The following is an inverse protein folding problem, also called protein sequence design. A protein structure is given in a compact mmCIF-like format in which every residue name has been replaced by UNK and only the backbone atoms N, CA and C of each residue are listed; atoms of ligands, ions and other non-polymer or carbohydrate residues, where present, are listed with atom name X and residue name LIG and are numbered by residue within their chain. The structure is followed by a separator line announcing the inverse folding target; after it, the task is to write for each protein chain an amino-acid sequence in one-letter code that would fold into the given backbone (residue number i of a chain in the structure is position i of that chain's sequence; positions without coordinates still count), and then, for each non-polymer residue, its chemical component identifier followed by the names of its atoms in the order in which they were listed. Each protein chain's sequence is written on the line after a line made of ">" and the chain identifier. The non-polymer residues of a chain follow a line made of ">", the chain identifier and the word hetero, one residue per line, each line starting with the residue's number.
data_IF_266592523284
#
_entry.id   IF_266592523284
#
_cell.length_a   1.000
_cell.length_b   1.000
_cell.length_c   1.000
_cell.angle_alpha   90.00
_cell.angle_beta   90.00
_cell.angle_gamma   90.00
#
_symmetry.space_group_name_H-M   'P 1'
#
loop_
_entity.id
_entity.type
_entity.pdbx_description
1 polymer ?
#
# COMPACT_ATOMS: atom_id res chain seq x y z
N UNK A 1 15.24 22.80 6.36
CA UNK A 1 15.40 21.74 5.07
C UNK A 1 13.97 22.13 4.67
N UNK A 2 14.02 22.67 3.37
CA UNK A 2 12.83 22.91 2.95
C UNK A 2 12.98 21.47 1.57
N UNK A 3 12.04 20.47 1.74
CA UNK A 3 12.15 19.43 0.91
C UNK A 3 11.19 19.32 0.41
N UNK A 4 10.35 18.68 -1.27
CA UNK A 4 9.31 18.01 -1.47
C UNK A 4 9.85 17.05 -2.32
N UNK A 5 8.56 15.73 -2.07
CA UNK A 5 8.44 15.02 -3.28
C UNK A 5 7.59 15.24 -4.53
N UNK A 6 7.60 14.60 -5.71
CA UNK A 6 7.05 14.87 -6.55
C UNK A 6 7.12 13.36 -7.54
N UNK A 7 5.87 13.25 -7.31
CA UNK A 7 4.91 11.51 -7.67
C UNK A 7 4.95 11.43 -9.38
N UNK A 8 4.55 10.46 -9.63
CA UNK A 8 4.36 10.19 -11.11
C UNK A 8 3.29 11.00 -11.62
N UNK A 9 2.01 11.90 -10.68
CA UNK A 9 1.25 12.15 -11.00
C UNK A 9 1.46 13.90 -11.12
N UNK A 10 2.74 14.31 -10.91
CA UNK A 10 3.35 15.36 -10.60
C UNK A 10 2.78 16.18 -9.66
N UNK A 11 2.06 15.69 -8.35
CA UNK A 11 1.40 16.04 -7.67
C UNK A 11 2.67 16.27 -6.11
N UNK A 12 2.67 17.77 -5.69
CA UNK A 12 3.67 17.75 -4.84
C UNK A 12 3.41 17.74 -3.66
N UNK A 13 4.45 16.55 -2.62
CA UNK A 13 4.76 16.00 -1.38
C UNK A 13 5.17 16.56 -0.20
N UNK A 14 4.87 17.98 0.73
CA UNK A 14 5.70 18.17 1.45
C UNK A 14 6.43 16.70 2.36
N UNK A 15 7.56 16.92 3.03
CA UNK A 15 8.33 15.46 3.80
C UNK A 15 7.51 15.08 5.13
N UNK A 16 7.23 14.30 5.04
CA UNK A 16 6.22 13.51 6.21
C UNK A 16 4.71 13.21 5.68
N UNK A 17 4.56 13.79 4.71
CA UNK A 17 3.35 13.74 3.93
C UNK A 17 2.79 11.78 3.49
N UNK A 18 1.32 11.69 4.02
CA UNK A 18 1.01 10.43 3.87
C UNK A 18 -0.06 10.50 2.51
N UNK A 19 0.01 10.14 1.56
CA UNK A 19 -0.67 9.71 0.37
C UNK A 19 -1.02 8.67 0.26
N UNK A 20 -2.16 8.44 -1.14
CA UNK A 20 -2.21 6.81 -1.40
C UNK A 20 -2.99 6.95 -2.89
N UNK A 21 -1.60 5.74 -3.73
CA UNK A 21 -1.66 4.99 -5.19
C UNK A 21 -2.88 3.95 -4.81
N UNK A 22 -4.59 4.69 -5.17
CA UNK A 22 -5.73 3.61 -5.27
C UNK A 22 -5.84 2.75 -6.28
N UNK A 23 -5.27 2.33 -7.36
CA UNK A 23 -4.96 1.85 -8.39
C UNK A 23 -4.22 0.64 -7.96
N UNK A 24 -2.85 1.01 -7.69
CA UNK A 24 -1.77 0.18 -6.92
C UNK A 24 -1.86 -0.32 -5.55
N UNK A 25 -3.08 -0.09 -4.68
CA UNK A 25 -3.38 -0.16 -3.59
C UNK A 25 -2.00 0.46 -2.68
N UNK A 26 -1.74 1.51 -2.60
CA UNK A 26 -0.62 1.31 -2.11
C UNK A 26 -0.65 2.76 -1.25
N UNK A 27 0.30 2.88 -0.43
CA UNK A 27 0.36 3.69 0.91
C UNK A 27 1.65 4.80 0.81
N UNK A 28 2.22 5.56 0.50
CA UNK A 28 2.80 6.19 -0.16
C UNK A 28 3.01 7.30 0.65
N UNK A 29 4.88 7.60 1.30
CA UNK A 29 5.10 8.91 2.20
C UNK A 29 6.49 9.62 1.97
N UNK A 30 6.80 10.57 1.70
CA UNK A 30 7.45 11.62 1.57
C UNK A 30 8.78 11.72 2.77
N UNK A 31 9.77 10.69 2.63
CA UNK A 31 10.61 10.77 3.57
C UNK A 31 12.05 11.54 3.26
N UNK A 32 13.00 12.14 4.24
CA UNK A 32 14.37 12.25 4.03
C UNK A 32 14.89 11.28 4.91
N UNK A 33 16.00 10.86 4.42
CA UNK A 33 16.92 10.32 4.92
C UNK A 33 18.12 10.32 4.40
N UNK A 34 19.08 10.07 5.15
CA UNK A 34 20.40 10.36 5.43
C UNK A 34 21.08 11.59 3.62
N UNK A 35 20.29 12.88 3.99
CA UNK A 35 20.36 13.77 3.08
C UNK A 35 19.43 13.46 1.53
N UNK A 36 19.20 12.20 1.68
CA UNK A 36 18.03 12.27 0.26
C UNK A 36 17.13 12.50 0.34
N UNK A 37 16.10 12.94 -0.44
CA UNK A 37 14.50 12.41 -0.74
C UNK A 37 14.15 11.26 -1.03
N UNK A 38 13.41 10.36 -0.51
CA UNK A 38 12.81 9.15 -0.91
C UNK A 38 10.90 9.45 -0.74
N UNK A 39 10.61 9.03 -2.04
CA UNK A 39 9.08 8.52 -2.14
C UNK A 39 9.13 7.27 -1.42
N UNK A 40 8.55 6.77 -0.19
CA UNK A 40 8.63 5.31 0.16
C UNK A 40 7.25 5.12 0.09
N UNK A 41 7.00 3.68 -0.54
CA UNK A 41 5.88 3.00 -0.70
C UNK A 41 5.56 1.37 0.49
N UNK A 42 4.45 1.36 0.29
CA UNK A 42 3.48 0.35 1.33
C UNK A 42 2.30 -0.44 0.52
N UNK A 43 2.80 -1.48 -0.14
CA UNK A 43 2.08 -1.89 -1.01
C UNK A 43 1.39 -3.35 -0.18
N UNK A 44 0.56 -4.53 -0.90
CA UNK A 44 0.08 -5.50 -0.50
C UNK A 44 1.16 -6.05 -0.54
N UNK A 45 1.43 -7.26 0.54
CA UNK A 45 2.43 -8.30 0.32
C UNK A 45 1.87 -9.62 -0.46
N UNK A 46 2.66 -10.76 -0.70
CA UNK A 46 2.70 -11.65 -1.24
C UNK A 46 1.80 -12.81 -0.33
N UNK A 47 0.44 -12.91 -0.56
CA UNK A 47 -0.26 -14.28 0.31
C UNK A 47 -0.38 -15.34 -0.05
N UNK A 48 0.03 -16.29 0.67
CA UNK A 48 -0.36 -17.39 0.56
C UNK A 48 -1.10 -17.78 0.99
N UNK A 49 -1.72 -18.88 0.61
CA UNK A 49 -3.56 -19.91 0.68
C UNK A 49 -2.92 -20.95 -0.12
N UNK A 50 -3.77 -22.11 1.39
CA UNK A 50 -3.97 -23.57 0.97
C UNK A 50 -4.84 -23.49 -0.05
N UNK A 51 -4.77 -24.95 -0.69
CA UNK A 51 -5.42 -24.86 -2.33
C UNK A 51 -7.36 -24.42 -2.24
N UNK A 52 -7.81 -24.75 -0.71
CA UNK A 52 -9.06 -25.09 -0.82
C UNK A 52 -9.32 -23.39 -0.04
N UNK A 53 -8.41 -22.25 -0.61
CA UNK A 53 -9.25 -20.74 -0.06
C UNK A 53 -8.62 -20.52 -0.91
N UNK A 54 -9.29 -18.79 -1.83
CA UNK A 54 -8.72 -18.06 -2.30
C UNK A 54 -8.78 -16.85 -1.99
N UNK A 55 -7.99 -15.72 -2.66
CA UNK A 55 -8.09 -14.53 -2.84
C UNK A 55 -9.34 -13.91 -3.08
N UNK A 56 -9.92 -12.95 -2.14
CA UNK A 56 -11.05 -12.46 -2.46
C UNK A 56 -10.49 -10.84 -2.34
N UNK A 57 -10.89 -9.93 -3.12
CA UNK A 57 -10.72 -8.39 -3.37
C UNK A 57 -10.92 -7.74 -1.94
N UNK A 58 -9.73 -6.89 -1.58
CA UNK A 58 -10.26 -5.95 -0.10
C UNK A 58 -11.67 -5.28 -0.69
N UNK A 59 -11.70 -4.55 0.70
CA UNK A 59 -13.30 -3.81 0.40
C UNK A 59 -13.32 -2.19 0.87
N UNK A 60 -12.10 -1.78 1.01
CA UNK A 60 -11.29 -0.33 1.03
C UNK A 60 -10.72 0.07 0.00
N UNK A 61 -11.28 2.05 -0.10
CA UNK A 61 -10.99 2.15 -1.00
C UNK A 61 -9.17 2.84 -0.67
N UNK A 62 -8.28 2.63 0.06
CA UNK A 62 -6.73 2.66 0.58
C UNK A 62 -6.22 1.85 1.16
N UNK A 63 -5.06 1.79 0.83
CA UNK A 63 -4.15 0.76 1.76
C UNK A 63 -4.78 0.75 3.47
N UNK A 64 -4.35 -0.45 4.23
CA UNK A 64 -3.97 -1.58 3.81
C UNK A 64 -5.76 -1.97 3.15
N UNK A 65 -6.62 -1.67 3.41
CA UNK A 65 -7.81 -2.05 3.75
C UNK A 65 -8.81 -2.83 1.88
N UNK A 66 -7.53 -1.81 0.62
CA UNK A 66 -8.17 -2.48 -0.57
C UNK A 66 -7.45 -4.08 -0.71
N UNK A 67 -6.43 -4.11 0.16
CA UNK A 67 -5.10 -5.49 -0.08
C UNK A 67 -6.44 -6.75 -0.16
N UNK A 68 -6.39 -7.88 -0.93
CA UNK A 68 -6.93 -8.62 -1.34
C UNK A 68 -6.82 -9.33 0.43
N UNK A 69 -7.37 -10.01 0.68
CA UNK A 69 -8.07 -11.54 1.94
C UNK A 69 -8.20 -12.67 1.10
N UNK A 70 -7.51 -13.29 2.41
CA UNK A 70 -7.70 -14.74 1.95
C UNK A 70 -9.20 -15.14 2.43
N UNK A 71 -10.21 -15.93 1.99
CA UNK A 71 -11.34 -16.45 1.94
C UNK A 71 -11.21 -18.05 2.05
N UNK A 72 -11.83 -18.88 3.22
CA UNK A 72 -11.57 -20.17 2.80
C UNK A 72 -12.86 -21.34 2.81
N UNK A 73 -13.25 -22.25 2.56
CA UNK A 73 -15.00 -23.23 2.83
C UNK A 73 -14.19 -23.02 4.13
N UNK A 74 -15.88 -22.97 4.65
CA UNK A 74 -15.82 -23.02 6.02
C UNK A 74 -15.42 -24.69 6.55
N UNK A 75 -14.95 -24.41 7.84
CA UNK A 75 -14.03 -25.24 8.65
C UNK A 75 -12.55 -25.20 8.65
N UNK A 76 -12.33 -24.70 7.30
CA UNK A 76 -10.41 -24.02 7.44
C UNK A 76 -10.30 -23.00 8.44
N UNK A 77 -9.61 -23.51 9.29
CA UNK A 77 -9.00 -21.95 9.84
C UNK A 77 -7.94 -21.78 9.62
N UNK A 78 -7.17 -20.18 9.62
CA UNK A 78 -5.61 -19.99 9.19
C UNK A 78 -5.22 -19.55 10.00
#
# INVERSE_FOLDING_TARGET
>A
MAGECIDDDWEIHPIGSIWYDKEKCEQLECVYIEDTLYIQGYGCGKIGHPKECWLVPGKGVNYPTCCPQVECKNGIIW
#
